data_IF_660744713205
#
_entry.id   IF_660744713205
#
_cell.length_a   1.000
_cell.length_b   1.000
_cell.length_c   1.000
_cell.angle_alpha   90.00
_cell.angle_beta   90.00
_cell.angle_gamma   90.00
#
_symmetry.space_group_name_H-M   'P 1'
#
loop_
_entity.id
_entity.type
_entity.pdbx_description
1 polymer ?
#
# COMPACT_ATOMS: atom_id res chain seq x y z
N UNK A 1 -5.06 10.28 11.64
CA UNK A 1 -3.81 8.99 11.80
C UNK A 1 -2.37 9.99 11.57
N UNK A 2 -1.75 9.24 12.22
CA UNK A 2 -0.30 9.70 12.14
C UNK A 2 0.18 8.89 11.15
N UNK A 3 1.16 9.62 10.14
CA UNK A 3 1.54 8.81 8.93
C UNK A 3 2.28 7.35 9.15
N UNK A 4 2.70 7.19 10.40
CA UNK A 4 2.76 5.47 10.72
C UNK A 4 1.88 4.58 10.67
N UNK A 5 0.95 5.17 10.93
CA UNK A 5 -0.20 4.11 10.66
C UNK A 5 -0.56 3.49 9.12
N UNK A 6 -0.20 4.67 8.15
CA UNK A 6 -0.11 4.49 6.74
C UNK A 6 1.74 3.66 5.97
N UNK A 7 1.91 3.87 6.53
CA UNK A 7 3.13 2.98 6.79
C UNK A 7 2.86 1.49 6.91
N UNK A 8 2.68 1.39 7.93
CA UNK A 8 2.14 0.13 8.86
C UNK A 8 0.76 -0.45 7.94
N UNK A 9 -0.21 0.17 7.13
CA UNK A 9 -1.03 -0.29 6.07
C UNK A 9 0.13 -0.71 4.79
N UNK A 10 0.99 0.08 4.37
CA UNK A 10 1.73 -0.01 3.13
C UNK A 10 2.01 -1.67 3.61
N UNK A 11 2.95 -1.63 4.69
CA UNK A 11 3.72 -2.56 5.11
C UNK A 11 3.25 -3.59 4.91
N UNK A 12 1.99 -3.75 5.40
CA UNK A 12 1.11 -4.77 5.61
C UNK A 12 0.26 -5.50 4.13
N UNK A 13 0.17 -4.64 3.33
CA UNK A 13 -0.49 -5.12 1.86
C UNK A 13 1.27 -5.28 1.03
N UNK A 14 2.28 -4.95 0.87
CA UNK A 14 3.35 -5.29 0.77
C UNK A 14 3.29 -7.04 1.18
N UNK A 15 3.27 -7.60 2.39
CA UNK A 15 3.41 -8.40 2.87
C UNK A 15 1.58 -9.51 1.90
N UNK A 16 1.18 -8.97 2.15
CA UNK A 16 -0.36 -9.58 1.74
C UNK A 16 0.38 -9.69 0.07
N UNK A 17 0.67 -9.13 -0.78
CA UNK A 17 0.81 -9.21 -2.44
C UNK A 17 1.96 -10.32 -2.32
N UNK A 18 3.22 -9.74 -1.47
CA UNK A 18 4.29 -10.91 -1.57
C UNK A 18 3.72 -12.92 -1.38
N UNK A 19 2.52 -13.05 -0.01
CA UNK A 19 1.70 -13.95 -0.37
C UNK A 19 0.93 -14.37 -1.25
N UNK A 20 0.22 -13.78 -1.79
CA UNK A 20 -0.25 -14.04 -3.06
C UNK A 20 0.26 -14.44 -4.16
N UNK A 21 1.38 -13.60 -4.09
CA UNK A 21 2.32 -13.99 -5.26
C UNK A 21 2.63 -15.31 -4.81
N UNK A 22 3.24 -15.67 -3.89
CA UNK A 22 3.69 -17.12 -3.44
C UNK A 22 2.86 -17.72 -3.66
N UNK A 23 1.13 -17.83 -3.48
CA UNK A 23 0.39 -18.82 -3.36
C UNK A 23 0.20 -18.57 -5.12
N UNK A 24 0.35 -18.16 -5.73
CA UNK A 24 0.04 -18.25 -7.34
C UNK A 24 1.16 -18.93 -7.82
N UNK A 25 2.48 -19.08 -7.36
CA UNK A 25 3.57 -20.00 -7.55
C UNK A 25 3.26 -21.28 -6.86
N UNK A 26 2.63 -21.62 -6.07
CA UNK A 26 2.32 -22.41 -5.77
C UNK A 26 1.15 -23.23 -6.68
N UNK A 27 0.11 -22.44 -7.20
CA UNK A 27 -0.84 -22.65 -8.12
C UNK A 27 -2.38 -23.52 -6.98
N UNK A 28 -1.82 -22.53 -5.96
CA UNK A 28 -3.28 -22.83 -5.23
C UNK A 28 -4.61 -22.00 -5.96
N UNK A 29 -5.64 -23.01 -5.86
CA UNK A 29 -6.83 -22.25 -5.87
C UNK A 29 -7.00 -21.32 -5.31
N UNK A 30 -7.92 -19.97 -5.54
CA UNK A 30 -7.71 -18.37 -4.79
C UNK A 30 -6.32 -17.43 -4.58
N UNK A 31 -5.32 -18.23 -5.29
CA UNK A 31 -4.16 -17.51 -5.42
C UNK A 31 -4.38 -15.71 -6.35
N UNK A 32 -5.33 -15.98 -7.02
CA UNK A 32 -5.38 -14.50 -8.12
C UNK A 32 -6.18 -13.63 -7.60
N UNK A 33 -7.23 -14.28 -6.56
CA UNK A 33 -8.36 -13.57 -5.94
C UNK A 33 -7.09 -12.76 -4.38
N UNK A 34 -6.42 -13.53 -3.67
CA UNK A 34 -5.47 -13.10 -2.99
C UNK A 34 -4.37 -11.83 -3.39
N UNK A 35 -3.94 -12.16 -4.50
CA UNK A 35 -3.60 -11.35 -5.26
C UNK A 35 -3.67 -10.10 -5.36
N UNK A 36 -4.86 -9.93 -6.12
CA UNK A 36 -5.51 -8.98 -6.55
C UNK A 36 -6.27 -7.93 -5.30
N UNK A 37 -6.58 -8.83 -4.04
CA UNK A 37 -6.90 -7.80 -2.96
C UNK A 37 -5.85 -7.75 -2.27
N UNK A 38 -4.95 -8.07 -2.32
CA UNK A 38 -3.47 -7.40 -1.55
C UNK A 38 -3.03 -6.19 -2.59
N UNK A 39 -2.78 -6.13 -3.64
CA UNK A 39 -2.76 -5.12 -4.92
C UNK A 39 -3.58 -3.68 -4.95
N UNK A 40 -4.85 -4.07 -4.37
CA UNK A 40 -5.66 -3.15 -4.03
C UNK A 40 -5.62 -2.74 -3.26
N UNK A 41 -5.60 -3.41 -1.89
CA UNK A 41 -5.37 -2.13 -0.89
C UNK A 41 -3.59 -1.70 -0.71
N UNK A 42 -2.55 -2.27 -1.64
CA UNK A 42 -1.23 -1.71 -1.60
C UNK A 42 -1.91 0.03 -2.60
N UNK A 43 -2.45 -0.37 -3.64
CA UNK A 43 -2.61 1.01 -3.93
C UNK A 43 -3.41 2.15 -3.12
N UNK A 44 -4.44 1.55 -2.47
CA UNK A 44 -5.12 2.64 -1.74
C UNK A 44 -4.23 3.23 -0.34
N UNK A 45 -3.66 2.36 0.27
CA UNK A 45 -2.55 2.72 0.92
C UNK A 45 -1.21 3.77 0.38
N UNK A 46 -0.85 3.53 -0.85
CA UNK A 46 -0.04 4.29 -1.70
C UNK A 46 -0.82 5.83 -1.76
N UNK A 47 -2.18 5.35 -2.37
CA UNK A 47 -2.99 6.70 -2.82
C UNK A 47 -3.10 7.75 -1.19
N UNK A 48 -3.55 7.41 -0.41
CA UNK A 48 -3.65 7.89 1.02
C UNK A 48 -2.43 8.56 1.45
N UNK A 49 -1.06 7.55 0.85
CA UNK A 49 0.27 8.01 1.92
C UNK A 49 0.49 9.58 1.15
N UNK A 50 0.48 9.11 -0.59
CA UNK A 50 0.56 10.37 -1.16
C UNK A 50 -0.70 11.86 -1.00
N UNK A 51 -1.77 11.54 -0.58
CA UNK A 51 -2.30 12.40 -0.62
C UNK A 51 -2.23 12.92 0.94
N UNK A 52 -1.57 12.24 1.81
CA UNK A 52 -1.05 12.89 3.28
C UNK A 52 0.30 13.75 2.96
N UNK A 53 1.07 12.75 1.90
CA UNK A 53 2.39 14.04 1.79
C UNK A 53 2.12 15.38 1.11
N UNK A 54 1.35 15.23 0.25
CA UNK A 54 0.74 16.49 -0.20
C UNK A 54 0.00 17.21 0.72
N UNK A 55 -0.89 16.86 1.84
CA UNK A 55 -1.50 17.73 2.66
C UNK A 55 -0.41 18.41 3.79
N UNK A 56 0.68 17.77 4.39
CA UNK A 56 1.76 18.56 5.14
C UNK A 56 2.25 19.68 4.69
N UNK A 57 1.96 20.70 5.70
CA UNK A 57 2.51 21.93 5.47
C UNK A 57 4.05 22.09 5.23
N UNK A 58 4.64 21.29 5.55
CA UNK A 58 5.90 21.34 5.31
C UNK A 58 6.77 21.20 4.14
N UNK A 59 5.91 19.84 3.68
CA UNK A 59 6.34 19.33 2.24
C UNK A 59 5.48 20.50 1.41
N UNK A 60 4.31 21.03 1.30
CA UNK A 60 3.85 22.38 0.50
C UNK A 60 4.59 23.59 0.62
N UNK A 61 5.60 23.47 1.66
CA UNK A 61 6.78 24.67 1.41
C UNK A 61 7.72 24.78 0.92
N UNK A 62 8.26 23.52 0.55
CA UNK A 62 9.42 22.88 -0.39
C UNK A 62 9.02 22.95 -1.75
N UNK A 63 8.00 22.25 -1.90
CA UNK A 63 7.81 22.55 -3.23
C UNK A 63 6.73 24.13 -3.76
N UNK A 64 7.20 24.59 -2.51
CA UNK A 64 6.48 26.51 -3.39
C UNK A 64 7.63 27.15 -2.91
N UNK A 65 9.18 26.41 -2.95
CA UNK A 65 10.48 26.90 -3.04
C UNK A 65 10.85 26.77 -4.16
#
# INVERSE_FOLDING_TARGET
MKVKHILALFILGLICTVLGALFKIMHWPGAPELLTAGTFLQVIAGFLGIWKLFTNKEFKNFLNK
#
